data_IF_331222948510
#
_entry.id   IF_331222948510
#
_cell.length_a   1.000
_cell.length_b   1.000
_cell.length_c   1.000
_cell.angle_alpha   90.00
_cell.angle_beta   90.00
_cell.angle_gamma   90.00
#
_symmetry.space_group_name_H-M   'P 1'
#
loop_
_entity.id
_entity.type
_entity.pdbx_description
1 polymer ?
#
# COMPACT_ATOMS: atom_id res chain seq x y z
N UNK A 1 3.97 59.05 -14.79
CA UNK A 1 3.23 57.11 -15.57
C UNK A 1 4.31 56.51 -14.80
N UNK A 2 5.39 56.61 -14.51
CA UNK A 2 6.60 55.36 -14.12
C UNK A 2 6.12 55.30 -12.86
N UNK A 3 6.54 56.28 -12.02
CA UNK A 3 5.92 55.96 -10.40
C UNK A 3 4.52 55.08 -10.08
N UNK A 4 3.46 55.42 -10.88
CA UNK A 4 1.60 54.85 -10.82
C UNK A 4 1.94 53.57 -11.55
N UNK A 5 2.77 53.04 -12.32
CA UNK A 5 2.89 51.77 -12.78
C UNK A 5 3.45 50.77 -11.46
N UNK A 6 4.58 51.39 -10.91
CA UNK A 6 5.56 50.39 -10.07
C UNK A 6 4.75 50.44 -8.95
N UNK A 7 3.39 51.26 -8.28
CA UNK A 7 2.65 51.17 -7.15
C UNK A 7 1.84 50.10 -7.71
N UNK A 8 0.76 50.15 -8.89
CA UNK A 8 -0.01 49.21 -9.16
C UNK A 8 0.72 47.82 -9.16
N UNK A 9 1.86 47.28 -9.92
CA UNK A 9 2.88 46.39 -9.90
C UNK A 9 3.24 45.87 -8.61
N UNK A 10 3.61 46.80 -7.27
CA UNK A 10 3.34 46.23 -6.18
C UNK A 10 2.18 45.87 -5.42
N UNK A 11 0.67 46.37 -5.56
CA UNK A 11 -0.03 45.84 -4.85
C UNK A 11 -0.70 44.55 -5.55
N UNK A 12 -0.28 44.53 -6.96
CA UNK A 12 -0.85 42.47 -7.12
C UNK A 12 0.15 41.82 -6.73
N UNK A 13 1.35 42.34 -6.53
CA UNK A 13 2.26 41.05 -5.88
C UNK A 13 2.18 41.09 -4.14
N UNK A 14 1.53 41.88 -3.56
CA UNK A 14 1.08 42.12 -2.16
C UNK A 14 -0.62 41.51 -2.01
N UNK A 15 -1.54 41.20 -3.11
CA UNK A 15 -2.51 40.13 -3.11
C UNK A 15 -2.50 39.22 -3.12
N UNK A 16 -1.48 38.72 -3.90
CA UNK A 16 -1.07 37.13 -4.35
C UNK A 16 -0.61 36.50 -3.18
N UNK A 17 -0.09 37.03 -2.24
CA UNK A 17 0.46 36.96 -0.69
C UNK A 17 -0.95 36.77 0.28
N UNK A 18 -1.58 36.73 0.08
CA UNK A 18 -2.76 36.74 0.81
C UNK A 18 -3.62 35.32 1.01
N UNK A 19 -3.33 34.63 -0.62
CA UNK A 19 -4.36 33.30 -0.76
C UNK A 19 -3.92 32.54 -0.81
N UNK A 20 -2.57 32.42 0.26
CA UNK A 20 -2.08 31.27 0.86
C UNK A 20 -2.38 31.05 2.84
N UNK A 21 -2.90 32.28 3.24
CA UNK A 21 -3.35 32.23 4.45
C UNK A 21 -4.62 32.24 4.89
N UNK A 22 -5.27 30.83 5.48
CA UNK A 22 -5.93 30.19 5.73
C UNK A 22 -7.42 29.69 5.00
N UNK A 23 -7.30 28.96 4.87
CA UNK A 23 -8.57 27.71 4.88
C UNK A 23 -8.61 27.75 6.38
N UNK A 24 -10.37 28.38 6.65
CA UNK A 24 -10.88 27.67 7.91
C UNK A 24 -10.64 26.17 8.29
N UNK A 25 -10.11 25.70 9.08
CA UNK A 25 -10.25 24.53 10.15
C UNK A 25 -11.28 24.23 9.94
N UNK A 26 -12.66 23.92 8.89
CA UNK A 26 -14.02 22.95 9.33
C UNK A 26 -13.53 21.73 9.43
N UNK A 27 -14.01 21.32 10.92
CA UNK A 27 -14.13 19.93 11.57
C UNK A 27 -13.08 18.80 10.49
N UNK A 28 -12.33 18.47 11.17
CA UNK A 28 -11.20 17.59 10.81
C UNK A 28 -11.79 16.10 10.49
N UNK A 29 -12.34 16.25 9.13
CA UNK A 29 -12.15 15.03 9.10
C UNK A 29 -10.62 14.34 9.12
N UNK A 30 -10.10 13.16 9.51
CA UNK A 30 -8.40 13.20 9.29
C UNK A 30 -8.44 12.81 7.97
N UNK A 31 -7.79 12.83 7.43
CA UNK A 31 -7.14 12.22 6.25
C UNK A 31 -7.51 11.19 6.40
N UNK A 32 -8.10 10.69 6.19
CA UNK A 32 -8.13 8.62 5.96
C UNK A 32 -7.23 8.30 4.75
N UNK A 33 -6.26 7.88 5.31
CA UNK A 33 -4.97 7.00 4.23
C UNK A 33 -5.53 6.82 3.64
N UNK A 34 -4.81 6.04 2.67
CA UNK A 34 -5.27 5.12 0.98
C UNK A 34 -4.48 4.22 1.32
N UNK A 35 -4.97 2.99 0.81
CA UNK A 35 -4.07 1.43 0.48
C UNK A 35 -4.41 1.17 -0.78
N UNK A 36 -3.13 0.46 -1.53
CA UNK A 36 -2.80 0.45 -2.83
C UNK A 36 -2.10 -0.75 -2.28
N UNK A 37 -2.95 -1.77 -2.97
CA UNK A 37 -2.62 -3.38 -2.71
C UNK A 37 -1.89 -4.28 -4.07
N UNK A 38 -1.02 -4.52 -4.12
CA UNK A 38 -0.58 -5.52 -5.36
C UNK A 38 -1.06 -6.69 -4.92
N UNK A 39 -1.88 -7.23 -5.64
CA UNK A 39 -2.19 -8.50 -5.64
C UNK A 39 -1.44 -9.60 -6.13
N UNK A 40 -0.90 -11.18 -5.86
CA UNK A 40 -0.38 -12.00 -6.57
C UNK A 40 -0.89 -12.93 -7.51
N UNK A 41 -2.02 -12.97 -7.09
CA UNK A 41 -3.03 -13.76 -7.09
C UNK A 41 -4.16 -13.59 -8.24
N UNK A 42 -3.82 -14.17 -9.81
CA UNK A 42 -4.88 -13.33 -10.43
C UNK A 42 -6.49 -14.18 -10.37
N UNK A 43 -6.30 -14.90 -9.92
CA UNK A 43 -7.84 -15.77 -9.99
C UNK A 43 -8.41 -15.38 -8.44
N UNK A 44 -7.74 -14.39 -7.57
CA UNK A 44 -8.32 -14.09 -6.80
C UNK A 44 -8.56 -12.38 -7.33
N UNK A 45 -8.43 -12.07 -8.22
CA UNK A 45 -8.73 -10.66 -8.93
C UNK A 45 -10.08 -9.75 -8.19
N UNK A 46 -10.82 -10.81 -8.85
CA UNK A 46 -12.64 -10.05 -8.77
C UNK A 46 -13.04 -9.88 -7.11
N UNK A 47 -12.36 -11.12 -6.58
CA UNK A 47 -12.83 -11.08 -4.76
C UNK A 47 -11.94 -10.04 -4.47
N UNK A 48 -10.46 -9.41 -4.52
CA UNK A 48 -9.91 -8.27 -4.11
C UNK A 48 -10.60 -6.78 -4.29
N UNK A 49 -11.35 -7.19 -5.57
CA UNK A 49 -11.73 -5.68 -6.03
C UNK A 49 -13.13 -5.27 -5.22
N UNK A 50 -14.00 -6.65 -5.38
CA UNK A 50 -15.10 -6.50 -4.54
C UNK A 50 -15.04 -6.32 -3.39
N UNK A 51 -14.34 -6.54 -2.48
CA UNK A 51 -13.72 -6.73 -0.96
C UNK A 51 -13.51 -4.77 -1.35
N UNK A 52 -12.33 -4.36 -2.01
CA UNK A 52 -11.68 -3.24 -2.10
C UNK A 52 -12.98 -2.39 -1.81
N UNK A 53 -13.85 -2.49 -2.53
CA UNK A 53 -15.26 -1.53 -2.60
C UNK A 53 -15.71 -1.60 -1.26
N UNK A 54 -16.50 -2.90 -1.13
CA UNK A 54 -17.01 -2.88 0.25
C UNK A 54 -16.62 -2.11 1.27
N UNK A 55 -14.84 -2.48 1.48
CA UNK A 55 -14.41 -1.43 2.52
C UNK A 55 -14.18 -0.24 2.39
N UNK A 56 -14.28 0.41 0.95
CA UNK A 56 -14.28 1.36 0.71
C UNK A 56 -15.60 2.42 0.73
N UNK A 57 -16.72 1.68 0.61
CA UNK A 57 -17.70 2.55 1.09
C UNK A 57 -18.01 2.39 2.32
N UNK A 58 -17.61 1.25 3.45
CA UNK A 58 -17.51 1.05 5.06
C UNK A 58 -16.92 2.25 5.28
N UNK A 59 -15.80 2.45 5.17
CA UNK A 59 -14.82 3.39 5.61
C UNK A 59 -14.63 4.42 5.21
N UNK A 60 -14.81 4.88 4.21
CA UNK A 60 -14.26 5.85 3.23
C UNK A 60 -12.97 5.88 3.30
N UNK A 61 -12.03 4.63 3.19
CA UNK A 61 -10.55 4.53 2.47
C UNK A 61 -10.64 3.86 1.13
N UNK A 62 -10.04 5.09 0.57
CA UNK A 62 -10.00 4.37 -1.03
C UNK A 62 -9.06 3.10 -0.85
N UNK A 63 -9.72 2.13 -1.72
CA UNK A 63 -8.31 1.43 -1.84
C UNK A 63 -8.38 1.12 -3.54
N UNK A 64 -6.80 0.76 -3.77
CA UNK A 64 -6.49 0.38 -4.98
C UNK A 64 -6.29 -1.12 -5.21
N UNK A 65 -6.44 -1.78 -6.16
CA UNK A 65 -6.12 -3.38 -6.16
C UNK A 65 -5.16 -2.99 -7.59
N UNK A 66 -4.37 -3.22 -7.73
CA UNK A 66 -3.66 -3.59 -8.97
C UNK A 66 -3.19 -5.10 -8.60
N UNK A 67 -3.30 -6.17 -9.90
CA UNK A 67 -3.50 -7.57 -9.84
C UNK A 67 -2.49 -7.89 -10.85
N UNK A 68 -1.73 -8.65 -10.65
CA UNK A 68 0.05 -8.89 -11.17
C UNK A 68 -0.20 -9.90 -12.43
N UNK A 69 0.02 -10.50 -13.04
CA UNK A 69 0.15 -11.05 -14.04
C UNK A 69 0.56 -12.50 -13.46
N UNK A 70 0.08 -13.90 -13.96
CA UNK A 70 0.70 -15.52 -13.73
C UNK A 70 2.28 -14.85 -13.81
N UNK A 71 2.56 -15.29 -13.12
CA UNK A 71 4.52 -15.47 -13.11
C UNK A 71 5.36 -14.21 -12.93
N UNK A 72 4.27 -13.22 -13.47
CA UNK A 72 4.94 -11.47 -13.53
C UNK A 72 5.07 -10.63 -11.76
N UNK A 73 4.83 -11.78 -10.85
CA UNK A 73 4.50 -10.50 -9.15
C UNK A 73 5.94 -9.80 -8.87
N UNK A 74 7.27 -10.37 -9.07
CA UNK A 74 8.26 -9.75 -8.39
C UNK A 74 8.87 -8.47 -9.59
N UNK A 75 8.68 -8.87 -11.14
CA UNK A 75 8.91 -7.89 -12.00
C UNK A 75 7.97 -6.77 -11.83
N UNK A 76 6.21 -7.28 -11.60
CA UNK A 76 5.87 -6.04 -11.81
C UNK A 76 5.76 -5.27 -10.43
N UNK A 77 5.91 -6.17 -9.04
CA UNK A 77 6.27 -5.43 -7.81
C UNK A 77 7.62 -4.57 -7.95
N UNK A 78 8.97 -4.89 -8.30
CA UNK A 78 9.92 -3.79 -8.72
C UNK A 78 9.50 -2.42 -9.65
N UNK A 79 8.70 -2.92 -10.62
CA UNK A 79 8.20 -1.34 -11.27
C UNK A 79 7.34 -0.71 -10.54
N UNK A 80 6.36 -1.52 -9.53
CA UNK A 80 5.46 -0.12 -8.77
C UNK A 80 6.27 0.27 -7.46
N UNK A 81 7.24 -0.17 -7.27
CA UNK A 81 8.01 0.31 -5.96
C UNK A 81 8.84 1.46 -6.51
N UNK A 82 9.30 1.34 -7.36
CA UNK A 82 10.05 2.60 -8.00
C UNK A 82 9.33 4.05 -8.43
N UNK A 83 7.76 3.66 -8.24
CA UNK A 83 6.86 5.01 -8.36
C UNK A 83 6.61 5.92 -7.05
N UNK A 84 6.52 7.47 -7.46
CA UNK A 84 5.84 8.21 -6.01
C UNK A 84 4.59 7.25 -5.18
N UNK A 85 3.79 6.65 -6.43
CA UNK A 85 2.61 6.10 -5.27
C UNK A 85 2.91 4.74 -5.69
N UNK A 86 3.85 4.06 -4.43
CA UNK A 86 4.09 2.67 -4.73
C UNK A 86 3.04 1.95 -3.75
N UNK A 87 3.14 0.33 -3.57
CA UNK A 87 1.95 -0.21 -3.37
C UNK A 87 2.22 -0.28 -1.35
N UNK A 88 1.29 0.11 -0.74
CA UNK A 88 1.31 0.16 0.29
C UNK A 88 1.34 -1.20 1.51
N UNK A 89 0.31 -2.13 0.55
CA UNK A 89 0.36 -3.36 1.05
C UNK A 89 0.76 -4.44 -0.41
N UNK A 90 1.99 -5.62 -0.18
CA UNK A 90 2.71 -6.14 -0.95
C UNK A 90 2.78 -7.61 0.11
N UNK A 91 2.47 -8.82 -0.96
CA UNK A 91 3.31 -10.09 -0.32
C UNK A 91 5.27 -9.72 -0.64
N UNK A 92 5.24 -10.29 0.77
CA UNK A 92 6.70 -10.82 0.80
C UNK A 92 6.89 -12.55 1.35
N UNK A 93 6.71 -13.50 0.47
CA UNK A 93 6.61 -14.63 0.39
C UNK A 93 7.96 -15.99 0.76
N UNK A 94 8.99 -15.06 0.98
CA UNK A 94 10.04 -15.61 1.34
C UNK A 94 10.75 -15.11 1.85
N UNK A 95 12.56 -15.07 2.53
CA UNK A 95 13.45 -14.47 3.01
C UNK A 95 14.04 -13.51 2.17
N UNK A 96 14.56 -14.13 0.91
CA UNK A 96 14.88 -13.64 -0.54
C UNK A 96 14.25 -12.27 -0.54
N UNK A 97 12.47 -12.39 -0.51
CA UNK A 97 11.55 -11.43 -0.88
C UNK A 97 12.06 -10.02 0.56
N UNK A 98 12.09 -10.40 1.35
CA UNK A 98 12.59 -9.82 2.50
C UNK A 98 13.54 -8.94 2.38
N UNK A 99 14.60 -9.53 2.44
CA UNK A 99 15.92 -9.10 1.68
C UNK A 99 15.86 -7.54 0.50
N UNK A 100 15.16 -7.87 -0.38
CA UNK A 100 14.82 -7.21 -1.26
C UNK A 100 13.96 -5.78 -0.60
N UNK A 101 13.16 -5.93 -0.18
CA UNK A 101 11.96 -5.52 0.09
C UNK A 101 11.77 -5.01 1.47
N UNK A 102 12.54 -5.32 2.96
CA UNK A 102 11.97 -5.65 3.72
C UNK A 102 12.31 -3.93 4.14
N UNK A 103 13.15 -3.66 4.02
CA UNK A 103 13.31 -1.52 4.23
C UNK A 103 12.35 -0.76 3.67
N UNK A 104 11.73 -1.23 3.00
CA UNK A 104 10.12 -0.52 3.18
C UNK A 104 8.80 -1.17 3.46
N UNK A 105 9.35 -2.05 5.01
CA UNK A 105 7.85 -2.76 5.58
C UNK A 105 8.09 -2.14 6.75
N UNK A 106 6.74 -2.26 7.32
CA UNK A 106 6.70 -1.63 8.74
C UNK A 106 7.04 -2.78 9.30
N UNK A 107 7.21 -2.41 10.54
CA UNK A 107 7.18 -3.65 11.86
C UNK A 107 5.95 -3.79 12.20
N UNK A 108 5.63 -4.98 11.99
CA UNK A 108 4.20 -4.91 12.68
C UNK A 108 3.98 -6.05 14.00
N UNK A 109 4.86 -6.16 14.79
CA UNK A 109 4.68 -5.97 15.91
C UNK A 109 3.97 -5.27 16.73
N UNK A 110 3.36 -5.72 17.83
CA UNK A 110 2.30 -4.77 18.48
C UNK A 110 1.16 -4.16 17.80
N UNK A 111 0.99 -4.29 16.62
CA UNK A 111 -0.06 -3.93 16.03
C UNK A 111 -1.40 -4.83 15.55
N UNK A 112 -2.65 -3.87 15.57
CA UNK A 112 -3.76 -5.00 16.15
C UNK A 112 -3.60 -5.95 14.91
N UNK A 113 -3.79 -5.94 13.63
CA UNK A 113 -3.43 -7.16 12.67
C UNK A 113 -2.70 -8.70 13.29
N UNK A 114 -1.41 -7.77 13.83
CA UNK A 114 -0.34 -8.95 14.28
C UNK A 114 -0.83 -9.66 15.50
N UNK A 115 -1.44 -8.75 16.57
CA UNK A 115 -2.18 -9.19 17.75
C UNK A 115 -3.74 -10.23 17.36
N UNK A 116 -4.26 -10.04 16.63
CA UNK A 116 -5.10 -11.08 16.12
C UNK A 116 -4.60 -12.34 15.06
N UNK A 117 -3.47 -12.53 15.09
CA UNK A 117 -3.30 -13.65 14.45
C UNK A 117 -3.36 -14.66 14.97
N UNK A 118 -3.77 -16.19 14.58
CA UNK A 118 -3.46 -17.30 15.23
C UNK A 118 -2.21 -18.13 15.80
N UNK A 119 -1.38 -17.65 14.74
CA UNK A 119 -0.41 -17.92 14.96
C UNK A 119 0.65 -17.02 14.29
N UNK A 120 1.86 -17.31 14.71
CA UNK A 120 3.55 -16.74 14.36
C UNK A 120 4.09 -17.77 13.71
N UNK A 121 3.89 -18.57 12.98
CA UNK A 121 5.06 -19.39 12.69
C UNK A 121 5.42 -19.22 11.05
N UNK A 122 4.72 -18.57 10.74
CA UNK A 122 4.76 -17.93 8.85
C UNK A 122 5.14 -16.37 8.82
N UNK A 123 5.88 -16.18 10.24
CA UNK A 123 6.19 -14.44 10.16
C UNK A 123 7.43 -14.78 9.54
N UNK A 124 7.69 -13.46 8.52
CA UNK A 124 8.95 -13.13 8.42
C UNK A 124 10.26 -12.12 8.79
N UNK A 125 11.20 -12.15 9.54
CA UNK A 125 11.96 -11.31 9.79
C UNK A 125 12.65 -10.20 9.46
N UNK A 126 13.30 -9.25 9.25
CA UNK A 126 14.00 -8.74 8.69
C UNK A 126 15.28 -8.92 9.10
N UNK A 127 16.76 -8.24 9.21
CA UNK A 127 17.66 -8.33 9.42
C UNK A 127 17.83 -8.04 10.73
N UNK A 128 17.31 -6.52 11.40
CA UNK A 128 17.03 -6.58 12.45
C UNK A 128 16.57 -6.90 13.60
N UNK A 129 15.61 -8.25 13.34
CA UNK A 129 15.04 -9.31 13.43
C UNK A 129 13.60 -8.62 14.26
N UNK A 130 12.48 -7.38 13.52
CA UNK A 130 11.71 -7.07 12.92
C UNK A 130 10.43 -7.65 12.37
N UNK A 131 9.49 -8.20 12.62
CA UNK A 131 8.65 -8.44 12.20
C UNK A 131 8.03 -7.96 10.71
N UNK A 132 8.35 -8.21 9.33
CA UNK A 132 7.82 -7.31 8.62
C UNK A 132 7.19 -8.03 7.43
N UNK A 133 6.46 -9.16 7.95
CA UNK A 133 5.57 -9.87 6.90
C UNK A 133 4.60 -10.96 8.24
N UNK A 134 3.53 -11.15 7.86
CA UNK A 134 2.50 -12.16 8.81
C UNK A 134 1.46 -13.21 7.29
N UNK A 135 1.74 -14.03 8.07
CA UNK A 135 0.94 -15.66 7.27
C UNK A 135 -0.42 -14.84 7.21
N UNK A 136 -1.19 -14.56 5.96
CA UNK A 136 -2.66 -14.58 5.64
C UNK A 136 -3.29 -15.48 5.74
N UNK A 137 -2.11 -17.09 4.45
CA UNK A 137 -2.82 -18.07 4.38
C UNK A 137 -1.55 -18.93 3.96
N UNK A 138 -1.69 -20.32 4.16
CA UNK A 138 -0.90 -20.76 3.68
C UNK A 138 -1.01 -21.92 2.49
N UNK A 139 -0.07 -22.36 1.57
CA UNK A 139 -0.65 -23.15 0.65
C UNK A 139 0.34 -24.66 0.85
N UNK A 140 -0.39 -25.96 0.59
CA UNK A 140 0.84 -26.83 0.40
C UNK A 140 0.92 -27.20 -1.33
N UNK A 141 2.08 -28.14 -1.18
CA UNK A 141 2.63 -28.85 -2.76
C UNK A 141 2.31 -30.02 -2.37
N UNK A 142 1.76 -30.45 -3.36
CA UNK A 142 1.93 -32.56 -3.13
C UNK A 142 1.65 -32.61 -4.54
N UNK A 143 2.59 -34.29 -4.69
CA UNK A 143 2.29 -34.88 -5.65
C UNK A 143 1.30 -35.84 -5.91
N UNK A 144 0.10 -35.61 -6.80
CA UNK A 144 -1.21 -36.57 -6.82
C UNK A 144 -0.50 -37.22 -7.89
N UNK A 145 -0.69 -38.76 -7.52
CA UNK A 145 -1.03 -40.00 -8.23
C UNK A 145 -2.18 -40.59 -8.73
N UNK A 146 -2.28 -40.80 -9.65
CA UNK A 146 -3.21 -41.93 -10.44
C UNK A 146 -3.13 -43.38 -9.82
N UNK A 147 -3.45 -44.07 -9.02
CA UNK A 147 -3.42 -45.19 -8.61
C UNK A 147 -3.62 -46.13 -9.77
N UNK A 148 -4.42 -45.87 -10.23
CA UNK A 148 -4.98 -46.85 -11.54
C UNK A 148 -4.38 -47.23 -13.18
N UNK A 149 -2.79 -46.28 -12.45
CA UNK A 149 -1.59 -46.22 -13.85
C UNK A 149 -0.40 -46.46 -13.05
N UNK A 150 -0.70 -46.75 -12.12
CA UNK A 150 0.82 -47.57 -11.15
C UNK A 150 0.46 -48.74 -11.03
#
# INVERSE_FOLDING_TARGET
MKKTLALILAAVMALSLVACAKTPANGGTEAKGSVYYLNFKPEADQAWQDLAKTYTEQTGVPVKVVTAASGQYDTTLTAEMDKDAAPTMFQVGNLGAVNSYGEFCYNLEGTDVYNQMTTHDFDLKNADGETVSIGYCYEAFGIIVNKALL
#
